data_IF_543049398137
#
_entry.id   IF_543049398137
#
_cell.length_a   1.000
_cell.length_b   1.000
_cell.length_c   1.000
_cell.angle_alpha   90.00
_cell.angle_beta   90.00
_cell.angle_gamma   90.00
#
_symmetry.space_group_name_H-M   'P 1'
#
loop_
_entity.id
_entity.type
_entity.pdbx_description
1 polymer ?
#
# COMPACT_ATOMS: atom_id res chain seq x y z
N UNK A 1 -18.80 -9.12 -25.85
CA UNK A 1 -18.35 -9.06 -24.79
C UNK A 1 -17.37 -8.26 -24.02
N UNK A 2 -17.16 -7.16 -24.57
CA UNK A 2 -16.22 -6.14 -23.73
C UNK A 2 -16.68 -5.36 -23.17
N UNK A 3 -18.53 -5.37 -22.50
CA UNK A 3 -18.81 -4.15 -21.82
C UNK A 3 -18.66 -4.45 -20.14
N UNK A 4 -18.98 -5.99 -19.95
CA UNK A 4 -18.81 -5.80 -18.73
C UNK A 4 -17.47 -5.80 -17.58
N UNK A 5 -16.14 -5.61 -18.15
CA UNK A 5 -14.89 -5.64 -17.84
C UNK A 5 -14.38 -3.99 -17.60
N UNK A 6 -14.89 -3.20 -18.58
CA UNK A 6 -15.35 -1.81 -18.44
C UNK A 6 -15.79 -0.89 -17.64
N UNK A 7 -17.40 -1.57 -17.31
CA UNK A 7 -17.95 -1.27 -16.00
C UNK A 7 -17.21 -1.40 -14.86
N UNK A 8 -17.16 -2.66 -14.93
CA UNK A 8 -15.66 -3.17 -13.23
C UNK A 8 -14.69 -2.36 -13.23
N UNK A 9 -13.96 -1.90 -14.37
CA UNK A 9 -13.03 -0.84 -13.96
C UNK A 9 -13.57 0.40 -13.15
N UNK A 10 -14.25 1.24 -14.31
CA UNK A 10 -15.15 2.26 -13.97
C UNK A 10 -15.19 2.36 -12.31
N UNK A 11 -16.24 1.62 -11.71
CA UNK A 11 -16.63 1.26 -10.56
C UNK A 11 -15.40 1.38 -9.41
N UNK A 12 -14.25 0.23 -9.78
CA UNK A 12 -12.98 0.24 -9.37
C UNK A 12 -12.43 1.71 -8.90
N UNK A 13 -12.04 2.52 -9.86
CA UNK A 13 -11.59 3.87 -9.88
C UNK A 13 -12.30 4.60 -9.15
N UNK A 14 -14.02 4.75 -9.62
CA UNK A 14 -14.26 5.60 -8.57
C UNK A 14 -14.24 5.48 -7.27
N UNK A 15 -14.11 4.09 -6.48
CA UNK A 15 -14.21 3.91 -5.26
C UNK A 15 -12.74 4.60 -4.86
N UNK A 16 -11.81 3.88 -5.58
CA UNK A 16 -10.51 4.93 -5.05
C UNK A 16 -10.20 6.71 -5.55
N UNK A 17 -10.99 7.02 -6.22
CA UNK A 17 -10.97 8.21 -6.17
C UNK A 17 -11.56 8.99 -5.07
N UNK A 18 -12.45 8.44 -4.61
CA UNK A 18 -13.71 9.01 -3.11
C UNK A 18 -12.32 8.31 -2.21
N UNK A 19 -11.74 7.61 -1.73
CA UNK A 19 -10.86 7.04 -1.00
C UNK A 19 -10.08 8.19 -1.06
N UNK A 20 -9.20 8.63 -2.03
CA UNK A 20 -7.98 9.44 -2.40
C UNK A 20 -8.37 10.87 -1.73
N UNK A 21 -9.65 11.27 -1.91
CA UNK A 21 -10.59 12.83 -1.52
C UNK A 21 -10.18 12.70 0.38
N UNK A 22 -10.59 11.03 0.72
CA UNK A 22 -10.78 11.21 1.86
C UNK A 22 -9.14 11.24 2.57
N UNK A 23 -8.59 10.49 1.79
CA UNK A 23 -7.02 10.44 2.43
C UNK A 23 -6.31 11.87 1.77
N UNK A 24 -6.85 12.53 1.76
CA UNK A 24 -6.35 14.08 1.50
C UNK A 24 -6.73 15.01 2.34
N UNK A 25 -8.18 14.51 2.55
CA UNK A 25 -8.63 15.15 3.86
C UNK A 25 -8.00 15.44 5.18
N UNK A 26 -7.94 13.48 5.62
CA UNK A 26 -7.33 13.63 6.80
C UNK A 26 -5.93 13.75 7.33
N UNK A 27 -4.94 13.61 5.64
CA UNK A 27 -3.34 13.88 5.94
C UNK A 27 -3.33 15.41 5.92
N UNK A 28 -4.45 16.28 5.38
CA UNK A 28 -4.66 17.29 5.76
C UNK A 28 -4.83 17.94 7.44
N UNK A 29 -5.79 17.09 7.84
CA UNK A 29 -6.17 17.42 9.17
C UNK A 29 -5.29 16.80 10.50
N UNK A 30 -4.77 15.81 9.89
CA UNK A 30 -3.15 15.52 10.58
C UNK A 30 -2.13 16.25 10.77
N UNK A 31 -1.63 17.42 9.43
CA UNK A 31 -0.57 17.73 9.30
C UNK A 31 -1.03 18.97 10.15
N UNK A 32 -2.10 19.56 10.49
CA UNK A 32 -2.64 20.63 11.10
C UNK A 32 -2.65 20.40 12.65
N UNK A 33 -2.51 19.07 13.38
CA UNK A 33 -2.41 18.91 14.49
C UNK A 33 -1.02 18.32 14.82
N UNK A 34 0.01 18.60 13.95
CA UNK A 34 1.25 18.33 13.68
C UNK A 34 1.49 17.15 13.74
N UNK A 35 0.66 16.17 13.74
CA UNK A 35 0.94 14.76 13.97
C UNK A 35 1.31 13.95 12.39
N UNK A 36 2.32 13.05 12.05
CA UNK A 36 2.57 12.13 11.06
C UNK A 36 1.82 11.04 11.40
N UNK A 37 1.25 10.58 9.85
CA UNK A 37 0.73 9.45 10.35
C UNK A 37 1.49 8.13 9.06
N UNK A 38 2.22 7.19 9.84
CA UNK A 38 3.09 6.28 9.28
C UNK A 38 2.11 4.93 9.31
N UNK A 39 2.20 4.67 7.60
CA UNK A 39 1.12 3.60 7.91
C UNK A 39 2.47 1.88 7.21
N UNK A 40 2.21 1.29 7.90
CA UNK A 40 2.84 -0.05 7.76
C UNK A 40 2.52 -1.65 6.93
N UNK A 41 3.35 -1.62 5.70
CA UNK A 41 2.39 -2.66 5.02
C UNK A 41 3.83 -3.80 4.95
N UNK A 42 2.39 -5.11 4.91
CA UNK A 42 3.86 -6.38 4.69
C UNK A 42 2.57 -7.66 4.66
N UNK A 43 3.55 -8.74 4.28
CA UNK A 43 3.13 -10.03 4.34
C UNK A 43 2.44 -10.28 5.05
N UNK A 44 1.59 -11.04 6.09
CA UNK A 44 1.78 -12.03 7.03
C UNK A 44 2.96 -12.49 7.43
N UNK A 45 3.13 -12.77 8.47
CA UNK A 45 4.46 -12.97 9.31
C UNK A 45 5.48 -12.67 9.15
N UNK A 46 5.57 -11.29 8.62
CA UNK A 46 6.90 -10.66 7.99
C UNK A 46 7.43 -9.84 9.52
N UNK A 47 6.80 -10.15 10.44
CA UNK A 47 7.44 -9.77 11.81
C UNK A 47 6.88 -8.22 11.93
N UNK A 48 5.93 -7.68 11.80
CA UNK A 48 5.23 -5.98 12.00
C UNK A 48 4.81 -5.85 13.08
N UNK A 49 4.01 -6.36 13.64
CA UNK A 49 3.66 -5.93 14.53
C UNK A 49 5.04 -6.23 16.03
N UNK A 50 5.55 -7.28 15.94
CA UNK A 50 6.76 -7.44 16.45
C UNK A 50 7.80 -5.73 16.59
N UNK A 51 8.09 -5.82 15.31
CA UNK A 51 8.89 -4.24 15.08
C UNK A 51 8.42 -3.14 15.44
N UNK A 52 6.83 -2.98 15.39
CA UNK A 52 5.38 -1.46 15.61
C UNK A 52 6.07 -1.52 17.29
N UNK A 53 5.64 -3.09 17.99
CA UNK A 53 5.35 -3.53 19.27
C UNK A 53 6.75 -2.65 19.92
N UNK A 54 8.32 -2.99 19.38
CA UNK A 54 9.58 -2.31 19.42
C UNK A 54 9.33 -0.79 19.55
N UNK A 55 9.35 -0.04 18.75
CA UNK A 55 9.46 0.90 18.04
C UNK A 55 8.61 2.28 18.89
N UNK A 56 7.21 1.63 19.26
CA UNK A 56 6.25 1.96 19.97
C UNK A 56 6.83 2.19 21.16
N UNK A 57 7.92 1.13 21.95
CA UNK A 57 8.26 1.04 23.65
C UNK A 57 9.57 2.38 23.33
N UNK A 58 10.21 2.07 22.44
CA UNK A 58 11.10 3.44 22.13
C UNK A 58 10.38 4.45 22.18
N UNK A 59 9.86 4.79 21.54
CA UNK A 59 9.49 6.14 21.56
C UNK A 59 8.80 6.39 22.79
N UNK A 60 8.10 5.64 23.27
CA UNK A 60 7.24 5.82 24.95
C UNK A 60 8.62 6.06 25.85
N UNK A 61 9.76 5.26 25.79
CA UNK A 61 10.92 5.81 26.78
C UNK A 61 12.06 7.01 26.42
N UNK A 62 11.76 7.43 24.68
CA UNK A 62 12.29 8.62 24.93
C UNK A 62 11.15 9.78 24.96
N UNK A 63 10.26 9.68 25.62
CA UNK A 63 9.52 10.65 26.02
C UNK A 63 8.51 11.02 24.17
N UNK A 64 8.64 10.66 23.43
CA UNK A 64 7.82 11.04 22.38
C UNK A 64 6.28 10.42 22.24
N UNK A 65 5.68 11.46 22.22
CA UNK A 65 4.13 11.02 22.16
C UNK A 65 3.71 10.33 20.77
N UNK A 66 3.43 8.99 21.03
CA UNK A 66 2.64 7.92 19.66
C UNK A 66 1.49 7.23 20.29
N UNK A 67 0.89 6.91 18.92
CA UNK A 67 -0.22 6.48 19.31
C UNK A 67 -0.35 5.25 17.70
N UNK A 68 -1.06 4.20 18.41
CA UNK A 68 -1.02 3.06 17.44
C UNK A 68 -2.61 2.51 16.82
N UNK A 69 -2.92 2.46 15.49
CA UNK A 69 -4.21 2.04 14.73
C UNK A 69 -3.61 0.46 14.59
N UNK A 70 -4.05 -0.61 14.44
CA UNK A 70 -3.95 -1.93 14.01
C UNK A 70 -5.24 -2.68 13.48
N UNK A 71 -4.69 -2.82 12.34
CA UNK A 71 -6.20 -4.23 11.39
C UNK A 71 -6.11 -4.92 11.69
N UNK A 72 -6.66 -5.64 11.99
CA UNK A 72 -7.04 -7.20 11.73
C UNK A 72 -8.48 -7.93 11.64
N UNK A 73 -8.30 -8.80 10.70
CA UNK A 73 -9.77 -9.28 10.41
C UNK A 73 -10.78 -10.26 11.22
N UNK A 74 -9.94 -10.75 12.64
CA UNK A 74 -10.73 -11.50 13.35
C UNK A 74 -10.30 -11.67 14.54
N UNK A 75 -9.16 -10.74 15.15
CA UNK A 75 -8.66 -11.10 16.49
C UNK A 75 -7.92 -9.75 17.22
N UNK A 76 -8.27 -9.68 18.26
CA UNK A 76 -7.32 -8.66 19.38
C UNK A 76 -6.30 -8.62 19.87
N UNK A 77 -5.79 -9.95 19.29
CA UNK A 77 -4.09 -10.07 19.90
C UNK A 77 -3.05 -9.19 19.49
N UNK A 78 -3.10 -8.76 18.68
CA UNK A 78 -2.09 -7.65 18.25
C UNK A 78 -2.35 -6.56 18.73
N UNK A 79 -3.73 -5.68 18.87
CA UNK A 79 -3.89 -4.72 19.70
C UNK A 79 -3.23 -4.86 21.11
N UNK A 80 -3.70 -6.49 21.74
CA UNK A 80 -3.24 -6.57 23.22
C UNK A 80 -1.46 -6.81 23.31
N UNK A 81 -0.77 -6.77 22.18
CA UNK A 81 0.70 -7.05 21.88
C UNK A 81 1.33 -5.55 21.81
N UNK A 82 0.70 -4.99 21.08
CA UNK A 82 1.36 -3.13 21.05
C UNK A 82 1.03 -2.63 22.43
N UNK A 83 -0.20 -2.82 22.86
CA UNK A 83 -0.24 -2.25 24.19
C UNK A 83 0.70 -2.45 25.26
N UNK A 84 1.61 -3.62 24.99
CA UNK A 84 2.22 -3.94 25.91
C UNK A 84 3.72 -2.95 25.83
N UNK A 85 3.59 -2.08 24.79
CA UNK A 85 4.64 -0.83 24.92
C UNK A 85 4.59 0.53 25.72
N UNK A 86 3.21 0.44 26.58
CA UNK A 86 2.90 1.73 26.98
C UNK A 86 2.27 2.55 26.12
N UNK A 87 1.91 2.74 25.18
CA UNK A 87 1.44 3.72 23.82
C UNK A 87 0.12 3.23 23.45
N UNK A 88 -0.63 4.53 23.34
CA UNK A 88 -2.48 4.24 23.15
C UNK A 88 -2.31 3.08 22.03
N UNK A 89 -3.07 2.19 22.18
CA UNK A 89 -3.41 1.31 20.79
C UNK A 89 -5.10 1.22 20.53
N UNK A 90 -5.58 1.40 19.32
CA UNK A 90 -6.53 1.13 19.33
C UNK A 90 -6.56 0.32 18.05
N UNK A 91 -8.30 -0.91 18.00
CA UNK A 91 -8.11 -1.73 16.84
C UNK A 91 -9.31 -1.37 15.76
N UNK A 92 -9.01 -1.46 14.58
CA UNK A 92 -10.32 -0.90 13.64
C UNK A 92 -10.36 -2.86 13.02
N UNK A 93 -11.38 -3.11 13.24
CA UNK A 93 -12.03 -3.93 12.76
C UNK A 93 -12.24 -4.04 11.36
N UNK A 94 -11.82 -4.76 10.34
CA UNK A 94 -12.04 -4.90 8.43
C UNK A 94 -13.26 -5.00 7.96
N UNK A 95 -14.36 -5.63 9.06
CA UNK A 95 -15.13 -6.12 8.25
C UNK A 95 -15.38 -7.28 7.44
N UNK A 96 -14.04 -7.62 6.98
CA UNK A 96 -13.44 -8.75 6.46
C UNK A 96 -12.52 -8.40 5.24
N UNK A 97 -12.12 -7.30 5.07
CA UNK A 97 -11.77 -6.42 4.17
C UNK A 97 -10.29 -6.96 4.35
N UNK A 98 -9.66 -6.91 3.22
CA UNK A 98 -8.26 -7.41 3.41
C UNK A 98 -7.20 -6.16 3.10
N UNK A 99 -7.87 -5.10 3.48
CA UNK A 99 -7.20 -3.59 4.05
C UNK A 99 -8.04 -2.85 4.62
N UNK A 100 -7.71 -1.52 5.40
CA UNK A 100 -7.79 -0.49 5.70
C UNK A 100 -7.92 0.62 4.05
N UNK A 101 -9.17 1.23 4.42
CA UNK A 101 -9.67 2.67 3.75
C UNK A 101 -9.50 3.67 4.75
N UNK A 102 -9.28 5.06 4.31
CA UNK A 102 -9.05 6.59 5.08
C UNK A 102 -10.57 6.61 5.43
N UNK A 103 -11.19 6.36 5.31
CA UNK A 103 -13.14 6.54 6.06
C UNK A 103 -12.93 5.55 7.36
N UNK A 104 -12.40 4.51 7.29
CA UNK A 104 -12.15 3.82 8.72
C UNK A 104 -11.14 4.29 9.53
N UNK A 105 -9.66 4.65 8.83
CA UNK A 105 -8.51 5.17 10.02
C UNK A 105 -9.88 6.37 10.52
N UNK A 106 -9.86 7.79 9.81
CA UNK A 106 -10.60 8.66 10.19
C UNK A 106 -11.59 8.57 11.08
N UNK A 107 -12.43 7.04 10.95
CA UNK A 107 -13.95 7.14 11.75
C UNK A 107 -13.44 7.34 13.27
N UNK A 108 -12.27 6.30 13.25
CA UNK A 108 -11.45 5.44 14.48
C UNK A 108 -10.78 6.84 15.50
N UNK A 109 -10.24 7.36 15.13
CA UNK A 109 -9.49 9.07 15.32
C UNK A 109 -10.52 10.06 15.63
N UNK A 110 -11.55 9.96 15.17
CA UNK A 110 -12.50 10.97 15.89
C UNK A 110 -12.83 11.29 17.14
N UNK A 111 -12.48 11.76 17.94
CA UNK A 111 -12.38 12.38 19.12
C UNK A 111 -11.66 11.67 20.28
N UNK A 112 -10.81 10.85 19.62
CA UNK A 112 -9.84 9.53 20.45
C UNK A 112 -8.35 9.73 20.27
N UNK A 113 -7.57 10.65 19.30
CA UNK A 113 -6.33 10.97 19.38
C UNK A 113 -6.15 11.61 19.99
N UNK A 114 -4.87 11.79 20.71
CA UNK A 114 -4.66 12.86 21.69
C UNK A 114 -3.80 14.37 20.83
N UNK A 115 -4.34 15.26 21.11
CA UNK A 115 -3.71 16.69 20.08
C UNK A 115 -2.49 16.89 20.54
N UNK A 116 -1.79 16.13 21.58
CA UNK A 116 0.20 15.75 21.67
C UNK A 116 0.27 14.50 20.98
N UNK A 117 -0.03 13.78 20.05
CA UNK A 117 0.41 12.83 19.07
C UNK A 117 1.29 13.35 18.35
N UNK A 118 2.46 13.01 18.06
CA UNK A 118 3.49 13.50 17.39
C UNK A 118 3.24 11.99 15.92
N UNK A 119 2.92 11.15 16.21
CA UNK A 119 3.25 10.26 15.16
C UNK A 119 2.40 8.70 15.82
N UNK A 120 1.14 8.76 14.43
CA UNK A 120 0.26 8.42 14.81
C UNK A 120 1.29 6.65 13.70
N UNK A 121 1.06 5.55 14.35
CA UNK A 121 1.52 4.51 13.38
C UNK A 121 -0.12 3.66 13.39
N UNK A 122 0.00 2.60 11.84
CA UNK A 122 -0.71 2.57 11.52
C UNK A 122 -0.86 1.27 10.89
N UNK A 123 -0.65 -0.23 11.63
CA UNK A 123 -0.78 -1.59 10.98
C UNK A 123 -1.52 -1.92 10.16
N UNK A 124 -1.17 -1.95 8.76
CA UNK A 124 -2.51 -2.54 7.94
C UNK A 124 -2.59 -3.87 8.16
N UNK A 125 -3.34 -4.40 7.69
CA UNK A 125 -4.01 -5.58 7.45
C UNK A 125 -2.41 -6.60 6.48
N UNK A 126 -2.15 -7.84 7.40
CA UNK A 126 -0.83 -8.45 6.34
C UNK A 126 -1.64 -9.24 5.25
N UNK A 127 -1.30 -8.07 4.07
CA UNK A 127 -0.85 -8.05 2.50
C UNK A 127 -0.50 -6.89 2.06
N UNK A 128 -0.28 -7.78 0.86
CA UNK A 128 0.84 -5.93 0.15
C UNK A 128 0.40 -6.16 -0.92
N UNK A 129 -0.93 -6.83 -1.63
CA UNK A 129 -1.91 -6.25 -3.14
C UNK A 129 -2.95 -5.29 -2.49
N UNK A 130 -3.85 -5.44 -1.72
CA UNK A 130 -5.00 -4.54 -1.68
C UNK A 130 -4.42 -3.35 -0.92
N UNK A 131 -3.07 -3.56 0.33
CA UNK A 131 -3.29 -2.24 1.22
C UNK A 131 -2.37 -0.83 0.44
N UNK A 132 -1.56 -1.79 -0.67
CA UNK A 132 -0.83 -0.97 -1.68
C UNK A 132 -1.62 0.00 -2.46
N UNK A 133 -2.87 -0.46 -2.70
CA UNK A 133 -3.92 0.49 -3.80
C UNK A 133 -4.37 1.73 -2.92
N UNK A 134 -4.45 1.73 -2.08
CA UNK A 134 -5.60 3.03 -0.84
C UNK A 134 -4.52 3.58 -0.08
N UNK A 135 -4.84 4.63 -0.44
CA UNK A 135 -4.07 5.73 0.32
C UNK A 135 -4.90 5.88 1.50
N UNK A 136 -3.70 6.28 2.80
CA UNK A 136 -4.25 6.38 3.88
C UNK A 136 -4.54 7.90 4.48
N UNK A 137 -3.69 8.65 3.91
CA UNK A 137 -3.30 10.19 3.86
C UNK A 137 -2.04 10.13 4.92
N UNK A 138 -1.03 9.18 4.65
CA UNK A 138 0.03 8.59 5.39
C UNK A 138 1.24 9.58 4.85
N UNK A 139 2.05 10.40 5.76
CA UNK A 139 3.31 10.87 5.23
C UNK A 139 3.98 10.39 4.85
N UNK A 140 4.43 8.78 5.23
CA UNK A 140 5.23 7.74 5.39
C UNK A 140 4.85 6.83 5.36
N UNK A 141 4.93 5.61 3.90
CA UNK A 141 4.72 4.44 3.78
C UNK A 141 5.85 3.40 4.03
N UNK A 142 5.53 2.77 5.34
CA UNK A 142 6.42 1.71 5.15
C UNK A 142 6.63 0.46 4.82
N UNK A 143 7.43 0.07 3.91
CA UNK A 143 7.33 -1.72 3.58
C UNK A 143 7.95 -2.80 3.68
N UNK A 144 7.87 -3.98 4.81
CA UNK A 144 8.60 -4.64 5.27
C UNK A 144 8.30 -6.33 4.96
N UNK A 145 9.60 -6.58 4.86
CA UNK A 145 9.56 -8.03 4.24
C UNK A 145 10.25 -9.03 5.40
N UNK A 146 10.30 -9.85 5.44
CA UNK A 146 11.49 -11.03 6.21
C UNK A 146 12.61 -11.40 5.46
N UNK A 147 13.53 -11.52 5.62
CA UNK A 147 14.66 -12.42 4.75
C UNK A 147 14.35 -13.96 4.52
N UNK A 148 12.79 -14.20 4.83
CA UNK A 148 12.84 -15.52 4.74
C UNK A 148 11.42 -15.64 3.92
N UNK A 149 11.12 -14.68 2.98
CA UNK A 149 10.43 -14.14 2.21
C UNK A 149 10.83 -14.29 0.48
N UNK A 150 11.99 -14.25 0.27
CA UNK A 150 12.92 -14.20 -0.54
C UNK A 150 13.10 -13.02 -1.48
N UNK A 151 14.32 -13.19 -1.96
CA UNK A 151 14.76 -11.56 -2.49
C UNK A 151 14.24 -11.05 -3.88
N UNK A 152 13.18 -12.40 -4.11
CA UNK A 152 12.60 -11.77 -5.58
C UNK A 152 11.26 -10.84 -5.41
N UNK A 153 10.91 -11.04 -3.93
CA UNK A 153 9.68 -10.02 -3.14
C UNK A 153 9.53 -8.65 -4.07
N UNK A 154 10.06 -7.92 -4.07
CA UNK A 154 10.08 -6.91 -4.80
C UNK A 154 9.30 -6.52 -6.30
N UNK A 155 10.03 -7.54 -6.68
CA UNK A 155 9.82 -7.77 -8.42
C UNK A 155 8.00 -8.53 -8.50
N UNK A 156 7.71 -9.69 -7.34
CA UNK A 156 6.52 -9.84 -7.39
C UNK A 156 5.17 -9.05 -6.83
N UNK A 157 5.94 -8.09 -6.30
CA UNK A 157 4.72 -6.60 -5.57
C UNK A 157 5.29 -5.94 -6.34
N UNK A 158 5.44 -5.29 -7.14
CA UNK A 158 5.61 -3.92 -7.29
C UNK A 158 5.23 -2.47 -7.16
N UNK A 159 3.99 -3.05 -7.07
CA UNK A 159 2.84 -1.72 -6.62
C UNK A 159 3.35 -1.24 -4.86
N UNK A 160 3.34 -2.46 -4.04
CA UNK A 160 3.57 -2.54 -2.55
C UNK A 160 5.18 -1.72 -2.65
N UNK A 161 6.12 -2.26 -3.17
CA UNK A 161 7.64 -1.80 -3.02
C UNK A 161 7.62 -0.07 -3.95
N UNK A 162 7.07 -0.25 -5.22
CA UNK A 162 7.38 0.98 -5.63
C UNK A 162 6.41 1.95 -4.89
N UNK A 163 5.53 1.85 -4.12
CA UNK A 163 4.87 2.89 -3.44
C UNK A 163 5.94 3.39 -2.27
N UNK A 164 6.71 2.51 -2.04
CA UNK A 164 7.37 2.23 -0.39
C UNK A 164 8.23 4.17 -0.67
N UNK A 165 8.12 4.74 0.79
CA UNK A 165 8.68 5.47 1.43
C UNK A 165 10.14 4.88 1.94
N UNK A 166 10.28 3.65 2.74
CA UNK A 166 11.14 3.24 3.32
C UNK A 166 10.85 1.47 3.41
N UNK A 167 11.83 1.01 2.89
CA UNK A 167 11.66 -0.80 2.86
C UNK A 167 12.32 -1.23 3.92
N UNK A 168 11.95 -1.80 4.68
CA UNK A 168 12.45 -2.70 6.40
C UNK A 168 12.68 -4.17 5.81
N UNK A 169 13.94 -4.76 6.00
CA UNK A 169 13.68 -5.71 6.06
C UNK A 169 14.50 -6.53 7.34
N UNK A 170 13.12 -7.18 7.75
CA UNK A 170 12.55 -8.00 8.62
C UNK A 170 13.55 -8.98 9.34
N UNK A 171 13.66 -9.71 10.94
CA UNK A 171 14.79 -10.68 10.78
C UNK A 171 15.61 -11.41 10.56
N UNK A 172 16.66 -9.93 10.29
CA UNK A 172 17.70 -10.21 9.87
C UNK A 172 19.35 -11.01 10.42
N UNK A 173 18.35 -11.66 11.81
CA UNK A 173 19.29 -12.52 12.73
C UNK A 173 18.43 -13.85 11.76
N UNK A 174 17.62 -14.14 11.03
CA UNK A 174 17.99 -15.27 9.88
C UNK A 174 18.13 -15.48 9.16
N UNK A 175 19.17 -14.58 8.12
CA UNK A 175 19.72 -13.92 6.96
C UNK A 175 20.53 -15.42 6.59
N UNK A 176 21.54 -15.21 7.59
CA UNK A 176 22.61 -16.50 7.07
C UNK A 176 21.76 -18.26 7.29
N UNK A 177 20.85 -18.52 7.96
CA UNK A 177 20.24 -19.64 7.64
C UNK A 177 19.69 -19.61 6.90
N UNK A 178 18.59 -18.63 6.49
CA UNK A 178 17.43 -18.22 5.26
C UNK A 178 18.52 -18.77 3.58
N UNK A 179 19.99 -17.98 3.43
CA UNK A 179 20.39 -18.27 2.42
C UNK A 179 20.10 -16.73 1.97
N UNK A 180 19.74 -15.98 2.83
CA UNK A 180 19.42 -14.54 2.11
C UNK A 180 20.46 -13.76 1.54
N UNK A 181 20.33 -13.63 0.07
CA UNK A 181 20.80 -12.58 -0.73
C UNK A 181 20.86 -11.54 -0.63
N UNK A 182 20.99 -10.56 0.06
CA UNK A 182 20.62 -9.13 0.41
C UNK A 182 20.97 -8.00 -0.80
N UNK A 183 22.20 -8.24 -1.25
CA UNK A 183 22.58 -8.00 -2.89
C UNK A 183 22.00 -7.95 -3.72
N UNK A 184 21.53 -8.99 -4.26
CA UNK A 184 20.19 -9.34 -5.05
C UNK A 184 18.70 -8.72 -4.82
N UNK A 185 18.93 -9.04 -3.23
CA UNK A 185 17.43 -8.41 -2.80
C UNK A 185 17.19 -6.59 -2.82
N UNK A 186 18.67 -5.74 -2.62
CA UNK A 186 19.02 -4.44 -2.93
C UNK A 186 18.96 -4.20 -4.31
N UNK A 187 19.04 -4.96 -5.39
CA UNK A 187 19.20 -4.67 -6.67
C UNK A 187 17.63 -5.18 -6.91
N UNK A 188 17.06 -5.69 -6.80
CA UNK A 188 15.32 -5.65 -7.10
C UNK A 188 14.44 -4.69 -6.43
N UNK A 189 15.04 -4.26 -5.01
CA UNK A 189 13.62 -3.15 -4.58
C UNK A 189 14.54 -1.62 -5.72
N UNK A 190 15.92 -1.70 -5.76
CA UNK A 190 15.73 -0.81 -6.81
C UNK A 190 16.00 -0.60 -8.19
N UNK A 191 15.01 -1.89 -8.42
CA UNK A 191 14.65 -1.82 -9.80
C UNK A 191 12.80 -1.16 -10.25
N UNK A 192 12.22 -1.61 -8.47
CA UNK A 192 11.14 -0.95 -8.45
C UNK A 192 10.35 0.31 -8.53
N UNK A 193 11.49 0.71 -7.09
CA UNK A 193 12.10 1.91 -6.67
C UNK A 193 13.52 2.88 -6.19
N UNK A 194 13.45 2.93 -7.41
CA UNK A 194 14.89 3.47 -7.70
C UNK A 194 15.31 4.62 -6.12
N UNK A 195 16.66 4.43 -5.20
CA UNK A 195 17.12 5.31 -4.24
C UNK A 195 16.65 5.00 -3.54
N UNK A 196 14.97 4.31 -3.01
CA UNK A 196 14.23 3.95 -1.78
C UNK A 196 15.93 3.69 -0.52
N UNK A 197 15.63 4.44 0.91
CA UNK A 197 16.51 3.67 1.84
C UNK A 197 15.86 2.24 2.15
N UNK A 198 16.74 1.42 2.40
CA UNK A 198 16.61 -0.17 3.02
C UNK A 198 16.94 -0.25 4.19
N UNK A 199 16.06 -0.33 5.18
CA UNK A 199 16.73 -0.31 6.38
C UNK A 199 16.60 -2.26 7.49
N UNK A 200 17.55 -2.38 7.80
CA UNK A 200 17.93 -3.96 8.26
C UNK A 200 17.20 -4.10 9.57
N UNK A 201 16.60 -4.23 10.06
CA UNK A 201 16.07 -5.05 11.50
C UNK A 201 15.97 -6.19 11.96
N UNK A 202 15.99 -6.17 13.24
CA UNK A 202 15.61 -7.83 13.79
C UNK A 202 15.17 -7.47 15.21
N UNK A 203 13.87 -6.97 15.34
CA UNK A 203 13.09 -6.68 16.77
C UNK A 203 13.35 -7.35 17.96
N UNK A 204 14.38 -8.65 17.74
CA UNK A 204 14.79 -9.58 19.01
C UNK A 204 15.52 -8.60 19.51
N UNK A 205 17.25 -8.38 18.80
CA UNK A 205 18.27 -8.01 19.37
C UNK A 205 17.89 -6.08 19.51
N UNK A 206 16.48 -5.45 18.65
CA UNK A 206 16.44 -4.32 18.57
C UNK A 206 17.02 -3.73 17.56
N UNK A 207 17.74 -4.18 16.87
CA UNK A 207 18.35 -3.37 15.40
C UNK A 207 17.57 -3.02 14.78
N UNK A 208 17.72 -1.48 14.44
CA UNK A 208 17.08 -0.91 13.23
C UNK A 208 15.81 -0.48 13.82
N UNK A 209 15.36 -0.40 15.00
CA UNK A 209 14.28 -0.25 15.89
C UNK A 209 14.35 1.47 15.60
N UNK A 210 15.49 1.95 16.13
CA UNK A 210 16.03 3.29 16.40
C UNK A 210 15.82 4.14 14.93
N UNK A 211 16.18 3.59 13.89
CA UNK A 211 16.07 4.50 12.29
C UNK A 211 14.99 4.27 12.14
N UNK A 212 14.16 3.21 12.43
CA UNK A 212 12.06 3.30 11.74
C UNK A 212 11.90 4.18 12.63
N UNK A 213 12.29 4.95 14.08
CA UNK A 213 11.78 5.63 15.31
C UNK A 213 11.96 7.09 14.39
N UNK A 214 13.32 7.21 14.04
CA UNK A 214 13.90 8.38 13.56
C UNK A 214 13.43 8.80 12.38
N UNK A 215 13.19 8.20 11.40
CA UNK A 215 12.44 7.94 9.95
C UNK A 215 10.89 8.41 9.94
N UNK A 216 10.15 7.72 10.90
CA UNK A 216 8.73 8.57 11.61
C UNK A 216 8.98 9.78 12.03
N UNK A 217 10.15 10.30 13.21
CA UNK A 217 10.11 11.46 13.10
C UNK A 217 9.92 12.47 12.66
N UNK A 218 11.13 11.84 11.39
CA UNK A 218 11.51 12.78 10.23
C UNK A 218 10.11 13.59 9.23
N UNK A 219 9.25 12.26 9.20
CA UNK A 219 8.19 12.84 8.24
C UNK A 219 6.90 14.00 9.36
N UNK A 220 7.71 14.15 10.08
CA UNK A 220 6.59 15.48 10.64
C UNK A 220 7.31 16.46 10.20
N UNK A 221 8.35 17.27 9.99
CA UNK A 221 8.92 17.87 8.66
C UNK A 221 7.95 18.40 7.45
N UNK A 222 7.36 17.19 7.31
CA UNK A 222 6.44 17.23 5.77
C UNK A 222 6.99 17.02 4.70
N UNK A 223 8.52 16.37 4.67
CA UNK A 223 9.29 15.76 3.83
C UNK A 223 9.63 14.34 3.82
N UNK A 224 9.02 13.63 3.19
CA UNK A 224 9.37 12.04 3.08
C UNK A 224 10.58 11.38 3.03
N UNK A 225 11.56 10.42 3.61
CA UNK A 225 13.10 10.37 3.34
C UNK A 225 13.09 10.31 1.68
N UNK A 226 12.15 9.96 0.95
CA UNK A 226 12.37 9.34 -0.71
C UNK A 226 10.72 10.01 -0.94
N UNK A 227 10.98 10.20 -2.84
CA UNK A 227 9.74 10.24 -3.56
C UNK A 227 9.71 8.77 -4.21
N UNK A 228 8.43 8.14 -3.76
CA UNK A 228 8.17 6.66 -4.40
C UNK A 228 7.59 7.09 -5.90
N UNK A 229 8.39 6.30 -6.96
CA UNK A 229 7.61 6.68 -8.49
C UNK A 229 6.02 6.12 -8.91
N UNK A 230 5.77 5.36 -7.72
CA UNK A 230 4.24 5.32 -7.19
C UNK A 230 3.53 6.09 -6.47
N UNK A 231 3.84 6.73 -6.05
CA UNK A 231 3.44 7.86 -4.98
C UNK A 231 2.40 8.52 -5.20
N UNK A 232 1.23 8.43 -4.79
CA UNK A 232 -0.15 9.32 -5.17
C UNK A 232 0.41 10.68 -5.60
N UNK A 233 0.01 11.25 -6.31
CA UNK A 233 0.74 12.92 -6.83
C UNK A 233 -0.85 13.46 -6.17
N UNK A 234 -0.19 14.48 -5.23
CA UNK A 234 -1.17 15.54 -4.77
C UNK A 234 -1.87 16.65 -6.01
N UNK A 235 -3.23 16.69 -5.52
CA UNK A 235 -4.35 16.97 -6.22
C UNK A 235 -4.10 18.22 -7.08
N UNK A 236 -3.09 19.16 -5.96
CA UNK A 236 -2.87 20.61 -7.11
C UNK A 236 -2.28 20.53 -7.88
N UNK A 237 -1.71 19.88 -8.66
CA UNK A 237 -1.51 19.99 -10.30
C UNK A 237 -2.06 19.63 -11.26
N UNK A 238 -3.52 19.03 -11.02
CA UNK A 238 -4.51 18.90 -12.39
C UNK A 238 -4.29 20.64 -13.00
N UNK A 239 -3.38 20.79 -13.22
CA UNK A 239 -3.40 21.57 -14.92
C UNK A 239 -4.43 21.33 -15.64
N UNK A 240 -5.48 21.37 -15.57
CA UNK A 240 -6.68 21.18 -16.88
C UNK A 240 -5.71 21.43 -18.46
N UNK A 241 -5.56 20.23 -18.67
CA UNK A 241 -5.02 19.66 -20.07
C UNK A 241 -6.59 19.27 -20.85
N UNK A 242 -7.45 20.47 -20.79
CA UNK A 242 -8.58 20.36 -21.75
C UNK A 242 -7.87 19.52 -23.55
N UNK A 243 -8.29 18.96 -23.41
CA UNK A 243 -8.05 18.30 -24.91
C UNK A 243 -9.47 18.12 -25.56
N UNK A 244 -9.63 19.40 -26.23
CA UNK A 244 -10.82 19.87 -26.99
C UNK A 244 -10.51 19.06 -28.36
N UNK A 245 -11.24 17.82 -28.18
CA UNK A 245 -11.46 16.91 -29.45
C UNK A 245 -12.24 18.03 -30.17
N UNK A 246 -11.93 18.71 -31.30
CA UNK A 246 -12.84 19.80 -32.40
C UNK A 246 -12.72 18.31 -33.35
N UNK A 247 -13.86 17.50 -33.61
CA UNK A 247 -14.81 16.52 -34.67
C UNK A 247 -14.18 17.14 -35.94
N UNK A 248 -13.17 17.67 -37.06
CA UNK A 248 -13.60 17.76 -38.28
C UNK A 248 -14.06 16.85 -39.13
N UNK A 249 -15.14 16.55 -39.60
CA UNK A 249 -15.76 15.65 -40.52
C UNK A 249 -14.86 15.41 -42.30
N UNK A 250 -14.80 14.59 -41.86
CA UNK A 250 -13.44 13.76 -43.05
C UNK A 250 -13.88 13.81 -44.22
N UNK A 251 -13.72 13.63 -45.42
CA UNK A 251 -14.37 13.62 -46.64
C UNK A 251 -15.28 12.58 -46.98
N UNK A 252 -16.65 12.52 -47.58
CA UNK A 252 -17.37 11.11 -47.93
C UNK A 252 -16.46 10.30 -48.69
N UNK A 253 -16.42 8.78 -48.72
CA UNK A 253 -16.10 8.34 -49.79
C UNK A 253 -17.40 7.82 -50.70
N UNK A 254 -17.94 7.47 -51.82
CA UNK A 254 -18.67 6.85 -52.37
C UNK A 254 -18.87 5.25 -52.55
N UNK A 255 -20.04 4.83 -52.15
CA UNK A 255 -19.94 3.26 -51.99
C UNK A 255 -19.74 2.75 -53.69
N UNK A 256 -19.18 1.91 -53.75
CA UNK A 256 -19.10 0.50 -54.67
C UNK A 256 -20.01 -0.54 -54.31
N UNK A 257 -20.80 -0.79 -54.71
CA UNK A 257 -21.56 -2.06 -55.23
C UNK A 257 -20.78 -2.96 -55.83
N UNK A 258 -21.61 -4.21 -55.70
CA UNK A 258 -21.49 -5.45 -56.68
C UNK A 258 -20.03 -6.57 -56.18
N UNK A 259 -20.66 -7.65 -55.34
CA UNK A 259 -20.41 -8.82 -56.13
C UNK A 259 -20.98 -10.10 -55.34
N UNK A 260 -22.10 -10.33 -56.26
CA UNK A 260 -23.25 -11.83 -55.86
C UNK A 260 -22.08 -12.72 -56.12
N UNK A 261 -22.85 -14.04 -55.28
CA UNK A 261 -22.38 -15.25 -55.53
C UNK A 261 -21.10 -16.10 -55.37
N UNK A 262 -21.54 -16.95 -54.30
CA UNK A 262 -21.50 -18.32 -54.92
C UNK A 262 -21.72 -19.47 -53.38
N UNK A 263 -23.11 -20.20 -53.66
CA UNK A 263 -23.16 -21.53 -52.62
C UNK A 263 -22.88 -22.47 -52.57
N UNK A 264 -21.64 -23.36 -51.90
CA UNK A 264 -21.60 -24.44 -51.98
C UNK A 264 -21.59 -24.98 -50.32
N UNK A 265 -22.34 -26.05 -50.34
CA UNK A 265 -22.85 -27.50 -49.33
C UNK A 265 -21.75 -28.00 -48.85
N UNK A 266 -21.70 -27.52 -46.88
CA UNK A 266 -21.22 -28.91 -45.88
C UNK A 266 -21.73 -30.37 -46.55
N UNK A 267 -20.86 -31.08 -45.96
CA UNK A 267 -20.90 -32.12 -45.62
C UNK A 267 -20.47 -31.99 -43.70
N UNK A 268 -21.70 -32.91 -43.07
CA UNK A 268 -21.55 -33.21 -41.79
C UNK A 268 -20.64 -34.65 -41.31
N UNK A 269 -19.99 -34.67 -40.45
CA UNK A 269 -19.08 -35.64 -39.72
C UNK A 269 -19.95 -36.41 -39.13
N UNK A 270 -20.31 -37.87 -39.07
CA UNK A 270 -20.97 -38.51 -38.49
C UNK A 270 -20.28 -39.04 -37.70
N UNK A 271 -21.44 -39.46 -36.15
CA UNK A 271 -21.31 -40.19 -34.89
C UNK A 271 -20.69 -41.72 -34.43
N UNK A 272 -20.22 -41.71 -33.93
CA UNK A 272 -19.80 -42.83 -33.42
C UNK A 272 -19.97 -43.80 -32.18
N UNK A 273 -20.08 -44.34 -31.59
CA UNK A 273 -20.80 -44.83 -30.12
C UNK A 273 -19.98 -45.42 -29.53
N UNK A 274 -20.06 -45.74 -28.34
CA UNK A 274 -18.68 -46.25 -27.00
C UNK A 274 -18.88 -47.74 -27.12
N UNK A 275 -17.90 -47.94 -26.28
CA UNK A 275 -17.80 -49.01 -25.74
C UNK A 275 -16.68 -49.09 -24.25
#
# INVERSE_FOLDING_TARGET
MCRSADVTQDVKQAVLAKNDDLAEALRNDLARQGTALVNLLSSPGSGKTELLGRVLARAVERGVPVAALTADLATENDARRLARSGAPVQQVLTDGLCHLEARQVRARLAGRLSAATRVLFVENVGNLVCPASYDLGESLRIVLMAVTEGEDKPLKYPTAFGSAHLVVVTKTDLAEPAGFDEDAFRANVHRVNPGVEIVRSCARTGDGVDTVLDRALAALDGTPPHRPPLAPHPHSERHGHGHSYSHRPGPVHPAVDEYAGDTRAQPRPATTPAS
#
